data_IF_912991024296
#
_entry.id   IF_912991024296
#
_cell.length_a   1.000
_cell.length_b   1.000
_cell.length_c   1.000
_cell.angle_alpha   90.00
_cell.angle_beta   90.00
_cell.angle_gamma   90.00
#
_symmetry.space_group_name_H-M   'P 1'
#
loop_
_entity.id
_entity.type
_entity.pdbx_description
1 polymer ?
#
# COMPACT_ATOMS: atom_id res chain seq x y z
N UNK A 1 -25.44 -31.70 12.19
CA UNK A 1 -24.26 -32.73 11.47
C UNK A 1 -22.82 -31.49 11.48
N UNK A 2 -22.10 -31.40 12.40
CA UNK A 2 -21.04 -30.64 12.17
C UNK A 2 -19.83 -31.12 11.61
N UNK A 3 -19.71 -30.62 10.26
CA UNK A 3 -18.33 -31.39 9.35
C UNK A 3 -17.66 -30.03 9.98
N UNK A 4 -16.79 -30.97 11.01
CA UNK A 4 -15.08 -30.53 11.01
C UNK A 4 -14.49 -31.24 10.11
N UNK A 5 -13.90 -29.73 9.38
CA UNK A 5 -12.80 -30.04 8.28
C UNK A 5 -12.02 -30.53 9.26
N UNK A 6 -10.69 -31.09 8.72
CA UNK A 6 -9.30 -30.97 9.40
C UNK A 6 -8.90 -29.58 8.72
N UNK A 7 -8.69 -28.71 9.98
CA UNK A 7 -7.53 -27.61 9.45
C UNK A 7 -6.15 -28.45 9.57
N UNK A 8 -5.79 -28.49 8.32
CA UNK A 8 -4.44 -28.71 8.01
C UNK A 8 -3.58 -27.53 8.39
N UNK A 9 -3.11 -27.56 8.91
CA UNK A 9 -2.01 -26.25 9.03
C UNK A 9 -1.18 -26.67 7.97
N UNK A 10 -1.39 -25.78 7.03
CA UNK A 10 -0.62 -25.77 5.55
C UNK A 10 1.24 -24.87 6.09
N UNK A 11 1.51 -26.06 6.46
CA UNK A 11 3.25 -25.81 6.55
C UNK A 11 3.80 -24.56 5.82
N UNK A 12 3.39 -22.88 6.44
CA UNK A 12 4.70 -21.73 6.17
C UNK A 12 4.11 -21.68 4.63
N UNK A 13 3.22 -20.77 4.30
CA UNK A 13 3.21 -20.33 3.06
C UNK A 13 3.85 -19.33 3.33
N UNK A 14 5.10 -19.17 2.41
CA UNK A 14 6.10 -18.14 2.46
C UNK A 14 5.35 -16.83 1.42
N UNK A 15 4.23 -16.29 2.44
CA UNK A 15 4.04 -14.88 2.09
C UNK A 15 4.62 -13.43 1.71
N UNK A 16 4.82 -13.26 0.17
CA UNK A 16 5.13 -12.10 0.10
C UNK A 16 4.30 -10.74 0.00
N UNK A 17 4.21 -9.92 0.98
CA UNK A 17 3.53 -8.49 1.01
C UNK A 17 3.72 -7.54 0.28
N UNK A 18 2.44 -7.00 -0.89
CA UNK A 18 2.72 -6.02 -1.42
C UNK A 18 2.09 -4.74 -0.61
N UNK A 19 3.17 -4.23 0.02
CA UNK A 19 3.01 -2.69 0.58
C UNK A 19 2.51 -1.71 0.32
N UNK A 20 2.81 -1.41 -1.18
CA UNK A 20 2.44 -0.37 -2.23
C UNK A 20 1.87 0.90 -1.96
N UNK A 21 0.54 -0.09 -1.58
CA UNK A 21 -0.66 1.30 -0.77
C UNK A 21 -0.65 1.55 1.33
N UNK A 22 0.12 0.87 1.35
CA UNK A 22 0.41 0.77 2.74
C UNK A 22 0.82 2.34 3.43
N UNK A 23 -0.14 3.18 2.64
CA UNK A 23 0.51 4.53 3.58
C UNK A 23 -0.65 5.26 3.62
N UNK A 24 -0.52 6.34 5.00
CA UNK A 24 -1.75 7.05 5.34
C UNK A 24 -2.07 7.46 4.33
N UNK A 25 -1.44 7.94 3.19
CA UNK A 25 -2.86 7.99 1.88
C UNK A 25 -4.05 7.56 1.68
N UNK A 26 -3.85 6.28 2.01
CA UNK A 26 -4.87 5.51 1.58
C UNK A 26 -5.30 4.34 2.53
N UNK A 27 -4.87 4.24 3.42
CA UNK A 27 -5.56 3.47 4.63
C UNK A 27 -4.86 3.90 5.84
N UNK A 28 -5.60 3.33 6.93
CA UNK A 28 -5.27 3.76 8.00
C UNK A 28 -4.11 2.79 9.01
N UNK A 29 -3.09 3.29 9.52
CA UNK A 29 -2.31 2.50 10.04
C UNK A 29 -2.23 2.06 11.30
N UNK A 30 -3.39 0.85 11.62
CA UNK A 30 -3.33 0.17 12.41
C UNK A 30 -2.00 -0.67 13.49
N UNK A 31 -1.46 -0.42 12.68
CA UNK A 31 0.09 -1.67 13.71
C UNK A 31 1.15 -1.50 12.34
N UNK A 32 2.84 -1.45 12.92
CA UNK A 32 3.72 -1.59 12.08
C UNK A 32 3.68 -2.85 11.19
N UNK A 33 4.35 -2.96 10.02
CA UNK A 33 3.98 -4.41 9.08
C UNK A 33 4.95 -5.41 9.64
N UNK A 34 4.79 -6.51 9.72
CA UNK A 34 5.75 -7.25 10.10
C UNK A 34 6.18 -8.61 9.13
N UNK A 35 5.76 -8.65 7.99
CA UNK A 35 6.09 -9.91 7.51
C UNK A 35 7.24 -9.99 6.83
N UNK A 36 7.55 -11.64 6.68
CA UNK A 36 8.90 -11.93 6.14
C UNK A 36 9.83 -11.67 5.07
N UNK A 37 8.67 -11.30 4.03
CA UNK A 37 9.31 -10.63 2.83
C UNK A 37 7.99 -9.37 2.34
N UNK A 38 8.16 -7.94 2.52
CA UNK A 38 7.45 -6.51 2.33
C UNK A 38 8.16 -6.07 1.22
N UNK A 39 7.34 -5.26 0.25
CA UNK A 39 7.81 -4.87 -0.93
C UNK A 39 7.04 -3.28 -1.11
N UNK A 40 7.61 -2.09 -1.36
CA UNK A 40 7.01 -1.09 -1.11
C UNK A 40 7.88 -0.39 -1.97
N UNK A 41 6.60 0.48 -2.64
CA UNK A 41 7.19 1.75 -4.15
C UNK A 41 7.08 3.39 -3.97
N UNK A 42 8.01 3.84 -4.12
CA UNK A 42 7.88 5.62 -4.25
C UNK A 42 6.52 6.03 -5.28
N UNK A 43 6.48 5.23 -6.34
CA UNK A 43 5.02 4.92 -7.87
C UNK A 43 3.50 5.44 -6.75
N UNK A 44 3.65 4.83 -5.35
CA UNK A 44 2.29 5.07 -4.78
C UNK A 44 2.53 6.00 -3.11
N UNK A 45 3.96 6.31 -2.81
CA UNK A 45 3.86 7.11 -1.78
C UNK A 45 4.46 8.79 -2.18
N UNK A 46 4.62 8.82 -3.28
CA UNK A 46 5.40 10.14 -4.11
C UNK A 46 4.73 10.51 -4.99
N UNK A 47 4.07 9.59 -5.75
CA UNK A 47 3.55 9.50 -7.31
C UNK A 47 4.44 9.50 -8.42
N UNK A 48 5.50 9.07 -7.88
CA UNK A 48 6.49 8.67 -8.60
C UNK A 48 6.70 7.78 -10.04
N UNK A 49 5.80 7.60 -10.59
CA UNK A 49 5.66 6.16 -10.66
C UNK A 49 6.80 5.81 -12.04
N UNK A 50 7.26 7.12 -13.14
CA UNK A 50 8.29 6.91 -13.82
C UNK A 50 9.26 6.82 -13.56
N UNK A 51 9.82 6.78 -12.60
CA UNK A 51 10.87 6.53 -11.29
C UNK A 51 11.73 5.32 -11.67
N UNK A 52 10.16 4.12 -11.43
CA UNK A 52 10.52 2.77 -11.63
C UNK A 52 11.38 2.63 -10.24
N UNK A 53 11.21 3.11 -9.25
CA UNK A 53 11.86 2.41 -8.01
C UNK A 53 10.49 1.59 -6.68
N UNK A 54 11.39 1.18 -6.11
CA UNK A 54 10.91 -0.05 -5.04
C UNK A 54 12.12 -0.60 -4.27
N UNK A 55 11.56 -1.07 -3.28
CA UNK A 55 12.73 -1.60 -2.48
C UNK A 55 11.79 -2.88 -1.48
N UNK A 56 12.61 -3.89 -1.32
CA UNK A 56 11.76 -5.04 -0.33
C UNK A 56 12.84 -4.91 1.32
N UNK A 57 12.05 -5.28 2.10
CA UNK A 57 12.47 -5.91 3.06
C UNK A 57 12.32 -7.34 3.50
N UNK A 58 13.44 -8.12 3.40
CA UNK A 58 13.64 -9.38 3.80
C UNK A 58 14.46 -9.75 5.14
N UNK A 59 13.34 -10.88 5.77
CA UNK A 59 14.24 -11.05 6.78
C UNK A 59 14.98 -12.44 6.52
N UNK A 60 14.48 -13.39 5.77
CA UNK A 60 15.30 -14.45 5.53
C UNK A 60 16.97 -14.01 4.51
N UNK A 61 17.39 -14.77 4.88
CA UNK A 61 19.18 -14.36 4.28
C UNK A 61 19.50 -15.22 3.12
N UNK A 62 18.97 -16.38 2.80
CA UNK A 62 18.84 -17.12 1.53
C UNK A 62 18.10 -16.25 0.37
N UNK A 63 16.65 -16.07 1.11
CA UNK A 63 15.87 -15.30 0.03
C UNK A 63 16.66 -13.81 -0.45
N UNK A 64 17.59 -12.88 0.60
CA UNK A 64 17.80 -11.73 0.19
C UNK A 64 18.64 -12.12 -1.28
N UNK A 65 19.43 -13.21 -0.54
CA UNK A 65 20.65 -13.10 -1.86
C UNK A 65 20.57 -13.94 -2.69
N UNK A 66 19.50 -14.45 -3.17
CA UNK A 66 18.77 -14.89 -4.44
C UNK A 66 18.05 -13.93 -4.62
N UNK A 67 17.24 -12.79 -4.32
CA UNK A 67 16.84 -11.65 -4.97
C UNK A 67 17.89 -10.79 -5.35
N UNK A 68 19.37 -10.89 -4.84
CA UNK A 68 20.43 -9.59 -5.10
C UNK A 68 21.18 -10.27 -6.31
N UNK A 69 20.95 -11.74 -6.29
CA UNK A 69 21.25 -12.56 -7.36
C UNK A 69 20.51 -12.10 -8.85
N UNK A 70 19.21 -12.35 -8.99
CA UNK A 70 18.57 -12.13 -9.83
C UNK A 70 18.63 -10.53 -9.98
N UNK A 71 18.65 -10.04 -9.04
CA UNK A 71 18.41 -8.56 -9.37
C UNK A 71 19.57 -8.01 -10.64
N UNK A 72 21.03 -8.79 -10.42
CA UNK A 72 22.33 -8.58 -11.10
C UNK A 72 22.69 -9.27 -12.01
N UNK A 73 21.72 -10.29 -12.09
CA UNK A 73 21.45 -10.97 -13.46
C UNK A 73 20.79 -10.78 -14.74
N UNK A 74 19.58 -9.73 -13.66
CA UNK A 74 18.42 -9.12 -15.16
C UNK A 74 18.88 -7.55 -15.22
N UNK A 75 19.02 -7.18 -14.33
CA UNK A 75 19.40 -5.43 -14.43
C UNK A 75 20.59 -4.71 -14.02
N UNK A 76 21.06 -5.78 -13.95
CA UNK A 76 22.59 -5.44 -13.44
C UNK A 76 22.56 -4.03 -12.18
N UNK A 77 21.78 -4.12 -11.26
CA UNK A 77 21.42 -3.48 -10.42
C UNK A 77 19.99 -2.20 -10.78
N UNK A 78 20.39 -0.93 -10.29
CA UNK A 78 19.28 -0.15 -9.84
C UNK A 78 19.91 1.00 -10.69
N UNK A 79 19.25 2.33 -11.66
CA UNK A 79 19.81 3.16 -12.18
C UNK A 79 20.32 4.12 -11.01
N UNK A 80 21.62 4.61 -10.95
CA UNK A 80 22.09 5.35 -9.66
C UNK A 80 21.68 7.29 -10.19
N UNK A 81 20.84 7.72 -11.00
CA UNK A 81 20.29 8.63 -11.55
C UNK A 81 19.19 8.77 -10.53
N UNK A 82 18.05 7.28 -10.82
CA UNK A 82 17.15 6.82 -9.91
C UNK A 82 17.58 7.06 -8.45
N UNK A 83 18.04 6.22 -8.07
CA UNK A 83 18.49 5.96 -6.89
C UNK A 83 18.44 7.40 -5.90
N UNK A 84 19.49 8.41 -6.96
CA UNK A 84 19.76 9.95 -6.60
C UNK A 84 18.23 10.65 -6.28
N UNK A 85 17.37 10.64 -7.31
CA UNK A 85 16.11 11.06 -7.42
C UNK A 85 15.28 10.39 -5.80
N UNK A 86 15.06 9.16 -5.84
CA UNK A 86 14.56 8.63 -4.93
C UNK A 86 14.83 8.99 -3.27
N UNK A 87 16.59 9.37 -3.26
CA UNK A 87 17.18 9.66 -1.70
C UNK A 87 16.29 11.41 -1.65
N UNK A 88 16.53 12.19 -2.96
CA UNK A 88 15.75 13.43 -2.82
C UNK A 88 14.80 13.77 -2.34
N UNK A 89 13.44 12.82 -2.96
CA UNK A 89 12.06 12.87 -2.71
C UNK A 89 11.94 12.31 -1.28
N UNK A 90 13.02 11.24 -0.78
CA UNK A 90 12.56 10.75 0.47
C UNK A 90 12.81 11.91 1.24
N UNK A 91 13.91 12.33 1.18
CA UNK A 91 14.49 13.04 2.27
C UNK A 91 13.88 14.88 2.28
N UNK A 92 12.87 14.98 1.12
CA UNK A 92 12.23 16.15 1.50
C UNK A 92 10.42 15.16 2.03
N UNK A 93 10.07 14.24 2.21
CA UNK A 93 9.30 13.15 2.55
C UNK A 93 9.54 13.92 4.31
N UNK A 94 10.91 13.61 4.54
CA UNK A 94 10.95 13.39 6.10
C UNK A 94 11.26 14.62 6.52
N UNK A 95 11.46 15.83 6.21
CA UNK A 95 11.66 17.08 6.44
C UNK A 95 10.40 17.85 7.16
N UNK A 96 10.66 18.47 8.55
CA UNK A 96 9.83 18.75 9.71
C UNK A 96 9.33 17.28 10.31
N UNK A 97 8.09 17.53 10.21
CA UNK A 97 7.15 16.28 11.31
C UNK A 97 7.71 14.97 10.22
N UNK A 98 7.62 15.18 9.02
CA UNK A 98 7.49 13.92 8.04
C UNK A 98 5.76 13.71 7.69
N UNK A 99 5.09 14.72 8.39
CA UNK A 99 3.25 14.34 7.90
C UNK A 99 2.93 15.54 7.03
N UNK A 100 3.70 15.95 6.32
CA UNK A 100 2.68 17.00 5.47
C UNK A 100 2.16 16.20 4.09
N UNK A 101 3.03 15.21 3.84
CA UNK A 101 2.58 14.94 2.42
C UNK A 101 1.76 14.03 2.54
N UNK A 102 1.29 13.17 4.05
CA UNK A 102 0.64 12.55 4.40
C UNK A 102 -1.07 13.12 4.53
N UNK A 103 -0.96 14.42 4.90
CA UNK A 103 -1.83 15.04 5.64
C UNK A 103 -2.55 15.31 4.48
N UNK A 104 -1.89 15.77 3.37
CA UNK A 104 -2.16 16.48 2.29
C UNK A 104 -2.73 15.52 1.25
N UNK A 105 -2.22 14.54 0.82
CA UNK A 105 -2.48 13.11 0.28
C UNK A 105 -4.04 12.84 0.87
N UNK A 106 -3.70 12.30 2.13
CA UNK A 106 -5.12 11.66 3.08
C UNK A 106 -6.17 12.92 2.60
N UNK A 107 -6.40 13.73 2.96
CA UNK A 107 -7.61 14.99 2.66
C UNK A 107 -7.95 14.89 0.95
N UNK A 108 -6.98 15.09 0.32
CA UNK A 108 -7.40 14.54 -1.54
C UNK A 108 -8.03 13.48 -1.27
N UNK A 109 -7.20 12.49 -0.70
CA UNK A 109 -8.14 10.57 -1.75
C UNK A 109 -9.81 10.96 -0.84
N UNK A 110 -9.79 11.30 0.53
CA UNK A 110 -10.91 11.24 1.29
C UNK A 110 -12.37 11.89 0.96
N UNK A 111 -11.38 12.88 0.33
CA UNK A 111 -12.39 14.14 -0.47
C UNK A 111 -13.07 13.42 -2.16
N UNK A 112 -11.89 12.92 -2.76
CA UNK A 112 -12.24 12.18 -3.96
C UNK A 112 -13.02 10.81 -3.54
N UNK A 113 -12.65 10.15 -2.72
CA UNK A 113 -13.67 9.31 -2.38
C UNK A 113 -15.17 9.26 -1.79
N UNK A 114 -15.65 10.35 -0.91
CA UNK A 114 -16.47 10.71 -0.65
C UNK A 114 -17.41 11.45 -2.03
N UNK A 115 -17.13 11.90 -3.26
CA UNK A 115 -17.59 12.53 -4.15
C UNK A 115 -17.73 11.51 -5.56
N UNK A 116 -17.03 10.50 -5.32
CA UNK A 116 -17.25 9.38 -5.98
C UNK A 116 -18.77 8.23 -4.93
N UNK A 117 -18.38 8.29 -3.82
CA UNK A 117 -19.68 7.58 -3.59
C UNK A 117 -20.59 8.10 -3.16
N UNK A 118 -20.86 9.28 -3.10
CA UNK A 118 -21.89 10.46 -3.44
C UNK A 118 -22.34 9.92 -4.69
N UNK A 119 -21.54 10.03 -6.04
CA UNK A 119 -21.99 9.94 -7.77
C UNK A 119 -22.70 8.27 -7.35
N UNK A 120 -22.34 7.62 -7.12
CA UNK A 120 -22.85 5.89 -6.96
C UNK A 120 -23.75 5.81 -6.14
N UNK A 121 -24.31 6.43 -4.71
CA UNK A 121 -25.58 6.65 -4.24
C UNK A 121 -26.55 7.06 -4.75
N UNK A 122 -26.25 7.98 -6.10
CA UNK A 122 -27.79 8.04 -7.00
C UNK A 122 -28.35 7.29 -8.13
N UNK A 123 -27.11 5.82 -8.34
CA UNK A 123 -27.61 5.02 -9.14
C UNK A 123 -27.65 4.06 -8.10
N UNK A 124 -28.93 3.27 -8.91
CA UNK A 124 -29.76 2.15 -8.44
C UNK A 124 -28.99 0.56 -9.24
N UNK A 125 -27.53 1.00 -10.39
CA UNK A 125 -27.11 0.32 -10.75
C UNK A 125 -26.11 -0.09 -10.67
N UNK A 126 -25.47 0.91 -9.39
CA UNK A 126 -23.90 0.52 -8.86
C UNK A 126 -24.15 0.06 -7.53
N UNK A 127 -22.93 -0.43 -6.78
CA UNK A 127 -22.52 -0.32 -5.15
C UNK A 127 -20.96 -0.29 -5.72
N UNK A 128 -20.11 0.22 -4.37
CA UNK A 128 -18.96 0.86 -4.46
C UNK A 128 -19.01 -0.42 -3.03
N UNK A 129 -17.60 -0.84 -2.84
CA UNK A 129 -16.88 -1.51 -1.78
C UNK A 129 -17.38 -0.34 -0.31
N UNK A 130 -17.60 -0.55 0.47
CA UNK A 130 -18.17 -0.45 1.91
C UNK A 130 -16.71 -0.88 2.81
N UNK A 131 -16.51 0.33 2.82
CA UNK A 131 -15.18 0.80 4.14
C UNK A 131 -15.22 1.42 6.11
N UNK A 132 -15.11 0.69 6.62
CA UNK A 132 -15.15 1.32 7.82
C UNK A 132 -14.28 2.43 8.48
N UNK A 133 -14.24 3.13 9.07
CA UNK A 133 -13.35 4.25 9.57
C UNK A 133 -12.61 3.32 10.52
N UNK A 134 -11.57 3.29 11.01
CA UNK A 134 -10.35 2.52 11.53
C UNK A 134 -9.31 3.49 12.42
N UNK A 135 -8.81 3.27 13.54
CA UNK A 135 -7.79 4.16 14.29
C UNK A 135 -7.05 4.15 13.57
N UNK A 136 -6.05 4.96 13.16
CA UNK A 136 -4.65 5.22 12.57
C UNK A 136 -3.54 5.75 13.42
N UNK A 137 -2.26 4.83 13.77
CA UNK A 137 -1.41 5.18 14.81
C UNK A 137 -0.23 6.47 14.47
N UNK A 138 -0.88 6.49 13.01
CA UNK A 138 0.01 7.71 12.28
C UNK A 138 -0.65 8.91 12.68
N UNK A 139 -2.00 9.27 12.17
CA UNK A 139 -2.36 10.14 12.64
C UNK A 139 -3.08 10.54 14.32
N UNK A 140 -2.70 9.05 15.01
CA UNK A 140 -3.11 9.16 15.77
C UNK A 140 -4.69 9.50 16.45
N UNK A 141 -6.04 9.18 15.35
CA UNK A 141 -7.13 9.61 15.56
C UNK A 141 -7.85 8.65 14.44
N UNK A 142 -8.98 8.25 15.22
CA UNK A 142 -10.19 8.10 14.21
C UNK A 142 -10.18 8.67 12.47
N UNK A 143 -9.90 7.81 11.14
CA UNK A 143 -10.46 8.41 10.16
C UNK A 143 -11.24 7.43 9.38
N UNK A 144 -12.16 8.29 8.16
CA UNK A 144 -12.48 7.84 7.25
C UNK A 144 -11.54 6.69 6.41
N UNK A 145 -12.75 5.80 5.49
CA UNK A 145 -12.00 5.48 4.25
C UNK A 145 -10.86 6.54 3.21
N UNK A 146 -9.90 6.33 2.53
CA UNK A 146 -9.48 7.15 1.41
C UNK A 146 -8.91 6.17 0.55
N UNK A 147 -9.43 4.97 -0.27
CA UNK A 147 -8.79 4.20 -0.82
C UNK A 147 -8.20 4.79 -2.24
N UNK A 148 -7.07 4.25 -2.80
CA UNK A 148 -6.23 4.22 -3.84
C UNK A 148 -7.59 3.92 -4.77
N UNK A 149 -8.15 3.31 -4.71
CA UNK A 149 -9.42 2.68 -5.81
C UNK A 149 -10.56 2.63 -5.50
N UNK A 150 -11.51 3.03 -6.11
CA UNK A 150 -12.80 2.95 -5.88
C UNK A 150 -13.48 1.82 -6.69
N UNK A 151 -13.84 0.54 -6.46
CA UNK A 151 -14.44 -0.54 -6.46
C UNK A 151 -15.86 -0.70 -6.85
N UNK A 152 -16.47 -0.54 -7.87
CA UNK A 152 -17.58 -0.36 -8.26
C UNK A 152 -18.59 -1.93 -8.95
N UNK A 153 -19.41 -1.84 -8.46
CA UNK A 153 -20.26 -3.68 -8.99
C UNK A 153 -20.99 -3.35 -9.48
N UNK A 154 -21.75 -3.88 -10.52
CA UNK A 154 -23.20 -4.26 -11.03
C UNK A 154 -24.11 -4.49 -10.05
N UNK A 155 -25.44 -3.76 -9.81
CA UNK A 155 -26.30 -4.31 -8.67
C UNK A 155 -27.19 -5.17 -9.62
N UNK A 156 -27.23 -5.35 -10.71
CA UNK A 156 -28.44 -6.32 -11.90
C UNK A 156 -27.64 -6.50 -13.11
N UNK A 157 -27.12 -7.79 -13.21
CA UNK A 157 -26.93 -9.13 -14.28
C UNK A 157 -26.92 -10.36 -13.59
#
# INVERSE_FOLDING_TARGET
MVRRWPIQKASSVNAIYDHAYYWPHFSAIPAQANGDIMIFTISKLTGHAGSRFGWALVKDKDVYLNMLKYMQLVEMGVSRDTQLRALQLLKVVLEGDGREIFHLAYEKMRDHWEKNSQIVSLSKRFTSQDIPPQYCNFFEKVRGPSPGDTQVSFLHM
#
